data_IF_552831207184
#
_entry.id   IF_552831207184
#
_cell.length_a   1.000
_cell.length_b   1.000
_cell.length_c   1.000
_cell.angle_alpha   90.00
_cell.angle_beta   90.00
_cell.angle_gamma   90.00
#
_symmetry.space_group_name_H-M   'P 1'
#
loop_
_entity.id
_entity.type
_entity.pdbx_description
1 polymer ?
#
# COMPACT_ATOMS: atom_id res chain seq x y z
N UNK A 1 -1.18 6.97 5.18
CA UNK A 1 -0.95 5.79 4.77
C UNK A 1 0.50 5.89 5.53
N UNK A 2 1.18 4.57 5.79
CA UNK A 2 2.47 4.70 5.81
C UNK A 2 3.19 3.79 4.59
N UNK A 3 4.56 4.60 4.32
CA UNK A 3 5.18 3.42 3.40
C UNK A 3 5.86 2.35 3.80
N UNK A 4 6.32 1.37 3.56
CA UNK A 4 7.27 0.29 4.13
C UNK A 4 7.95 0.70 3.44
N UNK A 5 9.77 0.45 4.50
CA UNK A 5 10.94 1.27 4.30
C UNK A 5 11.84 -0.13 3.25
N UNK A 6 12.16 0.34 2.32
CA UNK A 6 12.71 -0.84 1.34
C UNK A 6 14.09 0.55 0.54
N UNK A 7 15.03 -0.87 0.66
CA UNK A 7 16.28 0.11 -0.43
C UNK A 7 16.01 0.31 -1.80
N UNK A 8 16.26 1.38 -1.98
CA UNK A 8 16.22 2.21 -3.27
C UNK A 8 16.08 0.98 -4.96
N UNK A 9 16.58 0.74 -4.78
CA UNK A 9 16.92 -0.70 -5.96
C UNK A 9 15.97 -1.70 -5.23
N UNK A 10 15.58 -1.97 -5.05
CA UNK A 10 14.34 -3.02 -4.31
C UNK A 10 13.00 -2.05 -4.93
N UNK A 11 12.63 -0.64 -4.40
CA UNK A 11 11.58 -0.16 -4.55
C UNK A 11 11.61 0.29 -6.09
N UNK A 12 12.66 0.57 -7.09
CA UNK A 12 12.54 0.82 -8.54
C UNK A 12 12.24 -0.78 -8.68
N UNK A 13 12.66 -1.53 -9.27
CA UNK A 13 12.62 -2.69 -9.45
C UNK A 13 11.44 -3.53 -9.48
N UNK A 14 10.29 -3.32 -8.31
CA UNK A 14 9.34 -3.57 -8.21
C UNK A 14 8.27 -2.57 -8.40
N UNK A 15 8.60 -1.51 -8.34
CA UNK A 15 8.00 -0.17 -9.33
C UNK A 15 7.70 -0.65 -10.80
N UNK A 16 9.48 -0.69 -11.40
CA UNK A 16 9.03 -0.65 -13.00
C UNK A 16 8.53 -2.03 -13.03
N UNK A 17 8.48 -3.19 -12.45
CA UNK A 17 7.45 -4.58 -12.90
C UNK A 17 5.54 -4.24 -13.17
N UNK A 18 5.55 -3.65 -11.44
CA UNK A 18 3.60 -2.98 -11.69
C UNK A 18 3.47 -2.26 -12.45
N UNK A 19 4.31 -1.33 -12.88
CA UNK A 19 4.34 -0.65 -14.03
C UNK A 19 3.84 -1.35 -15.43
N UNK A 20 4.78 -2.24 -15.71
CA UNK A 20 4.65 -2.90 -16.99
C UNK A 20 3.46 -4.09 -16.81
N UNK A 21 3.34 -4.90 -15.89
CA UNK A 21 2.05 -5.81 -15.43
C UNK A 21 1.12 -5.11 -15.89
N UNK A 22 1.06 -3.54 -15.19
CA UNK A 22 -0.35 -2.74 -15.55
C UNK A 22 -0.51 -2.47 -16.39
N UNK A 23 0.63 -2.26 -17.45
CA UNK A 23 0.69 -1.36 -18.86
C UNK A 23 0.21 -2.51 -19.51
N UNK A 24 0.10 -3.91 -19.58
CA UNK A 24 0.37 -4.87 -20.69
C UNK A 24 -1.28 -5.29 -19.96
N UNK A 25 -2.19 -4.82 -19.26
CA UNK A 25 -3.19 -4.97 -19.24
C UNK A 25 -4.10 -4.31 -20.20
N UNK A 26 -5.22 -5.42 -20.73
CA UNK A 26 -6.25 -4.34 -21.75
C UNK A 26 -7.66 -4.85 -20.72
N UNK A 27 -8.88 -3.99 -20.11
CA UNK A 27 -8.38 -2.78 -19.96
C UNK A 27 -6.76 -2.34 -19.43
N UNK A 28 -6.45 -1.19 -19.29
CA UNK A 28 -5.08 -0.74 -18.42
C UNK A 28 -6.17 -0.03 -16.99
N UNK A 29 -5.98 -0.57 -15.55
CA UNK A 29 -6.02 -0.10 -14.72
C UNK A 29 -5.88 1.50 -14.22
N UNK A 30 -6.79 2.59 -14.17
CA UNK A 30 -6.44 3.47 -13.94
C UNK A 30 -5.60 3.83 -12.45
N UNK A 31 -5.64 2.86 -11.79
CA UNK A 31 -4.35 2.79 -10.74
C UNK A 31 -4.18 1.67 -10.52
N UNK A 32 -2.88 1.56 -9.89
CA UNK A 32 -2.04 0.56 -9.44
C UNK A 32 -1.66 0.78 -8.53
N UNK A 33 -1.57 -0.43 -7.05
CA UNK A 33 -1.14 -0.41 -5.88
C UNK A 33 -0.29 -1.49 -5.32
N UNK A 34 1.10 -1.70 -5.23
CA UNK A 34 1.46 -2.73 -4.28
C UNK A 34 1.48 -2.19 -2.62
N UNK A 35 0.93 -2.92 -1.95
CA UNK A 35 1.12 -2.96 -0.49
C UNK A 35 1.35 -4.01 0.09
N UNK A 36 2.25 -3.90 1.65
CA UNK A 36 2.40 -4.98 2.29
C UNK A 36 2.95 -5.08 3.68
N UNK A 37 1.83 -5.82 4.09
CA UNK A 37 1.83 -5.52 5.47
C UNK A 37 1.12 -4.50 6.18
N UNK A 38 -0.64 -3.92 5.26
CA UNK A 38 -0.59 -2.95 5.49
C UNK A 38 -0.28 -1.72 5.10
N UNK A 39 1.18 -1.62 4.75
CA UNK A 39 2.02 -0.63 4.25
C UNK A 39 1.95 -0.40 2.59
N UNK A 40 2.39 1.09 2.40
CA UNK A 40 2.82 1.41 0.80
C UNK A 40 3.83 0.73 0.57
N UNK A 41 3.84 -0.03 -0.59
CA UNK A 41 5.15 -0.32 -1.01
C UNK A 41 5.45 0.88 -2.49
N UNK A 42 4.42 0.78 -3.51
CA UNK A 42 4.39 1.60 -4.60
C UNK A 42 3.13 1.50 -5.37
N UNK A 43 3.16 2.68 -6.26
CA UNK A 43 1.77 2.93 -6.64
C UNK A 43 2.34 3.66 -8.38
N UNK A 44 1.15 3.44 -9.19
CA UNK A 44 1.71 3.45 -10.33
C UNK A 44 -0.02 3.88 -10.99
N UNK A 45 -0.14 5.13 -11.98
CA UNK A 45 -1.19 5.38 -12.47
C UNK A 45 -0.93 6.15 -13.75
N UNK A 46 -2.84 5.59 -14.29
CA UNK A 46 -2.31 5.46 -16.31
C UNK A 46 -2.45 7.44 -16.07
N UNK A 47 -1.72 7.82 -17.00
CA UNK A 47 -1.09 8.90 -17.51
C UNK A 47 -1.70 10.16 -18.14
N UNK A 48 -3.26 9.27 -18.71
CA UNK A 48 -4.36 10.09 -19.31
C UNK A 48 -5.18 10.25 -18.13
N UNK A 49 -4.90 9.89 -16.70
CA UNK A 49 -5.44 10.27 -15.44
C UNK A 49 -5.17 11.01 -14.78
N UNK A 50 -3.64 11.22 -14.92
CA UNK A 50 -2.53 11.91 -14.49
C UNK A 50 -3.10 13.45 -14.27
N UNK A 51 -3.68 13.99 -14.99
CA UNK A 51 -4.42 15.10 -15.58
C UNK A 51 -5.55 15.59 -14.08
N UNK A 52 -6.19 14.52 -14.08
CA UNK A 52 -7.39 14.44 -13.51
C UNK A 52 -6.82 14.39 -12.03
N UNK A 53 -7.65 14.59 -10.62
CA UNK A 53 -6.82 14.84 -9.07
C UNK A 53 -6.10 14.27 -8.86
N UNK A 54 -5.14 14.45 -7.97
CA UNK A 54 -4.17 13.56 -7.30
C UNK A 54 -4.94 12.44 -6.17
N UNK A 55 -3.91 11.41 -6.16
CA UNK A 55 -4.42 10.54 -5.06
C UNK A 55 -4.04 10.86 -3.65
N UNK A 56 -5.12 11.19 -2.86
CA UNK A 56 -4.59 11.98 -1.40
C UNK A 56 -4.76 10.98 -0.56
N UNK A 57 -3.91 11.40 0.59
CA UNK A 57 -3.43 10.44 1.71
C UNK A 57 -4.66 9.89 2.12
N UNK A 58 -5.98 10.74 2.20
CA UNK A 58 -7.10 10.14 2.65
C UNK A 58 -7.93 8.78 2.07
N UNK A 59 -7.04 8.91 0.51
CA UNK A 59 -7.74 7.82 -0.55
C UNK A 59 -7.07 7.12 -0.37
N UNK A 60 -5.48 6.93 -0.30
CA UNK A 60 -4.74 5.67 0.10
C UNK A 60 -5.25 4.84 1.07
N UNK A 61 -5.30 5.81 2.22
CA UNK A 61 -5.73 5.32 3.62
C UNK A 61 -6.93 4.25 3.57
N UNK A 62 -7.90 5.18 2.96
CA UNK A 62 -8.86 3.91 2.29
C UNK A 62 -8.46 2.86 1.53
N UNK A 63 -7.92 3.24 0.61
CA UNK A 63 -8.09 1.58 0.31
C UNK A 63 -6.83 0.57 0.83
N UNK A 64 -5.94 1.09 1.62
CA UNK A 64 -5.12 -0.06 2.32
C UNK A 64 -5.70 -0.47 3.62
N UNK A 65 -6.94 0.63 4.47
CA UNK A 65 -7.51 -0.55 5.05
C UNK A 65 -8.69 -1.29 4.82
N UNK A 66 -9.39 -0.75 3.33
CA UNK A 66 -10.39 -1.37 3.34
C UNK A 66 -9.80 -3.16 2.30
N UNK A 67 -8.99 -2.83 1.91
CA UNK A 67 -8.51 -4.04 0.53
C UNK A 67 -6.79 -4.56 0.92
N UNK A 68 -5.97 -3.59 1.86
CA UNK A 68 -4.58 -3.95 2.37
C UNK A 68 -4.25 -5.26 3.16
N UNK A 69 -5.64 -5.86 3.47
CA UNK A 69 -5.50 -6.98 4.98
C UNK A 69 -6.92 -7.73 4.67
N UNK A 70 -7.56 -7.58 3.81
CA UNK A 70 -9.23 -7.94 4.08
C UNK A 70 -9.33 -9.64 2.80
N UNK A 71 -8.08 -9.47 2.08
CA UNK A 71 -9.03 -10.69 0.68
C UNK A 71 -8.35 -12.06 1.26
N UNK A 72 -7.71 -12.46 2.11
CA UNK A 72 -7.60 -13.61 2.77
C UNK A 72 -6.72 -14.73 1.91
N UNK A 73 -6.78 -15.38 1.30
CA UNK A 73 -6.21 -16.20 0.52
C UNK A 73 -6.42 -16.23 -0.95
N UNK A 74 -8.26 -15.26 -1.15
CA UNK A 74 -8.93 -15.27 -2.26
C UNK A 74 -8.63 -13.60 -3.30
N UNK A 75 -9.62 -13.38 -4.27
CA UNK A 75 -9.57 -12.24 -4.92
C UNK A 75 -10.84 -11.99 -4.50
N UNK A 76 -10.82 -10.03 -4.49
CA UNK A 76 -11.90 -9.35 -4.31
C UNK A 76 -12.02 -8.66 -5.84
N UNK A 77 -13.22 -8.45 -6.01
CA UNK A 77 -13.97 -7.49 -7.12
C UNK A 77 -14.78 -6.63 -6.71
N UNK A 78 -14.56 -5.31 -6.24
CA UNK A 78 -15.82 -4.47 -5.00
C UNK A 78 -15.83 -3.43 -5.76
N UNK A 79 -17.02 -2.81 -6.35
CA UNK A 79 -17.04 -0.90 -6.37
C UNK A 79 -16.65 -0.07 -5.09
N UNK A 80 -15.46 0.77 -5.31
CA UNK A 80 -15.10 1.73 -3.97
C UNK A 80 -15.49 3.02 -5.09
N UNK A 81 -15.99 3.84 -3.74
CA UNK A 81 -15.65 5.23 -3.92
C UNK A 81 -14.32 6.13 -3.58
N UNK A 82 -13.84 7.05 -4.41
CA UNK A 82 -12.66 7.57 -3.80
C UNK A 82 -13.26 9.08 -3.60
N UNK A 83 -13.66 9.82 -2.23
CA UNK A 83 -14.02 10.76 -2.00
C UNK A 83 -13.48 12.32 -2.66
N UNK A 84 -12.02 11.82 -2.44
CA UNK A 84 -10.92 13.05 -2.62
C UNK A 84 -10.51 13.07 -4.70
N UNK A 85 -10.64 12.08 -4.72
CA UNK A 85 -9.91 11.84 -6.23
C UNK A 85 -11.35 11.90 -7.47
N UNK A 86 -12.36 11.23 -7.38
CA UNK A 86 -13.51 11.45 -7.86
C UNK A 86 -14.70 11.29 -7.10
N UNK A 87 -14.94 12.50 -7.05
CA UNK A 87 -16.80 12.51 -5.83
C UNK A 87 -17.68 12.00 -6.62
N UNK A 88 -18.21 12.62 -7.84
CA UNK A 88 -19.32 12.00 -8.69
C UNK A 88 -19.00 10.55 -9.09
N UNK A 89 -18.11 9.60 -8.96
CA UNK A 89 -17.86 8.21 -9.73
C UNK A 89 -17.18 7.35 -8.59
N UNK A 90 -17.56 5.84 -8.74
CA UNK A 90 -16.84 4.83 -8.37
C UNK A 90 -15.96 4.12 -9.25
N UNK A 91 -14.96 3.54 -8.99
CA UNK A 91 -14.18 2.54 -9.36
C UNK A 91 -14.58 1.03 -9.14
N UNK A 92 -14.47 0.38 -10.08
CA UNK A 92 -14.30 -1.18 -9.75
C UNK A 92 -12.62 -1.58 -9.32
N UNK A 93 -12.51 -1.95 -7.42
CA UNK A 93 -10.99 -2.34 -7.24
C UNK A 93 -11.09 -3.55 -7.01
N UNK A 94 -10.24 -4.17 -7.88
CA UNK A 94 -9.30 -5.53 -7.39
C UNK A 94 -8.41 -5.92 -6.20
N UNK A 95 -8.65 -6.68 -5.71
CA UNK A 95 -7.53 -6.90 -4.56
C UNK A 95 -7.31 -8.36 -4.74
N UNK A 96 -5.78 -8.51 -4.23
CA UNK A 96 -5.36 -10.16 -4.06
C UNK A 96 -4.42 -9.97 -3.35
N UNK A 97 -4.51 -11.14 -2.40
CA UNK A 97 -2.31 -11.49 -2.02
C UNK A 97 -1.86 -11.95 -2.80
N UNK A 98 -0.16 -11.90 -3.06
CA UNK A 98 0.75 -12.07 -4.01
C UNK A 98 1.38 -13.34 -2.77
N UNK A 99 1.76 -14.17 -3.99
CA UNK A 99 2.90 -15.36 -2.90
C UNK A 99 1.89 -16.13 -1.98
N UNK A 100 2.17 -16.84 -0.95
CA UNK A 100 1.90 -18.01 -0.10
C UNK A 100 1.53 -16.98 1.30
N UNK A 101 0.43 -17.56 2.08
CA UNK A 101 0.12 -16.68 3.11
C UNK A 101 0.79 -16.92 4.03
N UNK A 102 2.33 -16.02 4.64
CA UNK A 102 2.98 -16.26 5.75
C UNK A 102 2.17 -15.78 6.83
N UNK A 103 1.83 -16.69 7.55
CA UNK A 103 0.58 -16.46 8.82
C UNK A 103 1.22 -15.55 9.68
N UNK A 104 2.15 -15.09 9.63
CA UNK A 104 3.19 -14.58 11.11
C UNK A 104 3.88 -13.59 10.20
N UNK A 105 3.40 -12.89 8.90
CA UNK A 105 4.18 -11.69 8.07
C UNK A 105 3.45 -11.11 7.92
N UNK A 106 2.19 -10.98 7.31
CA UNK A 106 1.33 -9.89 6.49
C UNK A 106 1.27 -10.14 5.33
N UNK A 107 0.60 -10.15 4.81
CA UNK A 107 0.39 -10.62 2.91
C UNK A 107 0.83 -9.36 2.03
N UNK A 108 1.39 -9.82 1.10
CA UNK A 108 1.61 -8.97 0.47
C UNK A 108 0.68 -8.65 -0.98
N UNK A 109 -0.23 -7.64 -1.10
CA UNK A 109 -1.24 -7.02 -1.88
C UNK A 109 -1.58 -6.39 -3.14
N UNK A 110 -2.03 -6.69 -3.96
CA UNK A 110 -2.26 -5.88 -5.21
C UNK A 110 -3.68 -5.45 -4.84
N UNK A 111 -3.45 -4.07 -5.08
CA UNK A 111 -4.89 -3.44 -5.47
C UNK A 111 -4.60 -3.06 -6.54
N UNK A 112 -5.73 -2.59 -7.52
CA UNK A 112 -6.13 -2.26 -9.08
C UNK A 112 -7.43 -1.13 -8.90
N UNK A 113 -7.19 -0.55 -9.60
CA UNK A 113 -9.00 -0.03 -9.59
C UNK A 113 -8.98 0.59 -11.40
N UNK A 114 -10.31 -0.24 -11.79
CA UNK A 114 -11.05 -0.14 -13.13
C UNK A 114 -12.03 0.81 -13.19
N UNK A 115 -12.31 1.52 -14.28
CA UNK A 115 -13.50 1.61 -14.24
C UNK A 115 -14.50 1.25 -14.84
N UNK A 116 -13.80 0.22 -15.87
CA UNK A 116 -14.32 -1.03 -16.46
C UNK A 116 -14.89 -2.23 -15.52
N UNK A 117 -16.38 -2.48 -15.48
CA UNK A 117 -16.98 -3.46 -14.33
C UNK A 117 -16.60 -4.87 -15.39
N UNK A 118 -16.48 -5.19 -16.13
CA UNK A 118 -16.01 -6.25 -16.63
C UNK A 118 -14.47 -6.63 -17.04
N UNK A 119 -13.64 -5.54 -16.47
CA UNK A 119 -12.52 -5.51 -16.21
C UNK A 119 -11.37 -6.71 -14.81
N UNK A 120 -12.62 -7.33 -14.27
CA UNK A 120 -12.20 -8.26 -13.40
C UNK A 120 -10.83 -9.20 -14.15
N UNK A 121 -10.93 -9.88 -15.25
CA UNK A 121 -10.41 -11.00 -15.86
C UNK A 121 -8.85 -10.24 -16.20
N UNK A 122 -8.75 -8.85 -16.89
CA UNK A 122 -7.82 -8.43 -16.81
C UNK A 122 -6.89 -8.07 -15.68
N UNK A 123 -7.57 -7.26 -14.54
CA UNK A 123 -6.71 -7.48 -13.73
C UNK A 123 -6.39 -8.80 -12.98
N UNK A 124 -7.12 -9.82 -13.14
CA UNK A 124 -6.31 -11.07 -12.76
C UNK A 124 -5.13 -11.59 -13.29
N UNK A 125 -5.32 -10.86 -14.67
CA UNK A 125 -3.86 -11.50 -15.66
C UNK A 125 -2.85 -10.75 -15.17
N UNK A 126 -3.19 -9.34 -14.69
CA UNK A 126 -2.10 -8.15 -14.27
C UNK A 126 -1.14 -8.52 -12.85
N UNK A 127 -2.25 -9.43 -11.76
CA UNK A 127 -1.84 -10.11 -10.61
C UNK A 127 -1.09 -11.51 -11.14
N UNK A 128 -0.99 -12.29 -12.35
CA UNK A 128 -0.29 -13.07 -12.47
C UNK A 128 1.26 -12.71 -12.80
N UNK A 129 0.98 -12.05 -13.81
CA UNK A 129 2.20 -11.61 -14.20
C UNK A 129 3.13 -10.83 -13.21
N UNK A 130 2.61 -10.13 -12.84
CA UNK A 130 3.45 -9.30 -11.81
C UNK A 130 3.80 -10.08 -10.48
N UNK A 131 3.02 -10.79 -10.12
CA UNK A 131 3.64 -12.01 -9.66
C UNK A 131 4.41 -13.16 -9.58
N UNK A 132 4.43 -13.89 -10.98
CA UNK A 132 5.66 -14.37 -11.17
C UNK A 132 6.86 -13.81 -11.61
N UNK A 133 6.96 -12.37 -12.06
CA UNK A 133 8.29 -11.46 -11.88
C UNK A 133 8.32 -11.53 -10.38
N UNK A 134 7.77 -10.68 -9.56
CA UNK A 134 8.10 -11.15 -8.30
C UNK A 134 9.03 -12.08 -7.40
N UNK A 135 7.98 -13.46 -7.61
CA UNK A 135 8.89 -14.88 -7.75
C UNK A 135 10.03 -14.94 -8.03
N UNK A 136 10.17 -14.43 -9.39
CA UNK A 136 11.73 -14.69 -10.39
C UNK A 136 12.34 -14.39 -9.99
N UNK A 137 12.05 -13.11 -9.18
CA UNK A 137 13.62 -11.87 -8.97
C UNK A 137 13.87 -12.10 -7.12
N UNK A 138 12.86 -12.95 -6.61
CA UNK A 138 12.74 -13.25 -5.21
C UNK A 138 12.81 -12.32 -4.20
N UNK A 139 11.52 -10.92 -4.99
CA UNK A 139 10.96 -9.97 -4.04
C UNK A 139 10.54 -10.10 -3.08
N UNK A 140 9.56 -10.91 -3.50
CA UNK A 140 8.26 -11.34 -2.50
C UNK A 140 8.81 -11.89 -1.32
N UNK A 141 10.11 -12.87 -1.47
CA UNK A 141 10.58 -12.82 0.38
C UNK A 141 11.41 -11.40 0.74
N UNK A 142 11.83 -10.42 -0.04
CA UNK A 142 12.65 -9.17 0.38
C UNK A 142 11.53 -8.62 1.09
N UNK A 143 10.16 -8.68 0.50
CA UNK A 143 9.08 -7.46 0.87
C UNK A 143 8.44 -8.17 2.23
N UNK A 144 8.48 -9.98 2.35
CA UNK A 144 8.16 -10.64 3.46
C UNK A 144 9.18 -10.13 4.69
N UNK A 145 10.41 -10.46 4.26
CA UNK A 145 11.50 -9.98 5.06
C UNK A 145 11.45 -8.29 5.95
N UNK A 146 11.16 -7.73 4.94
CA UNK A 146 10.99 -6.09 4.79
C UNK A 146 9.47 -5.91 6.16
N UNK A 147 8.61 -6.50 6.25
CA UNK A 147 7.19 -6.55 6.82
C UNK A 147 7.82 -6.71 8.20
N UNK A 148 8.22 -8.15 8.49
CA UNK A 148 8.78 -8.66 9.91
C UNK A 148 9.88 -7.79 10.57
N UNK A 149 10.93 -7.23 9.72
CA UNK A 149 11.84 -6.47 9.79
C UNK A 149 11.54 -4.98 10.95
N UNK A 150 9.96 -4.84 10.82
CA UNK A 150 9.78 -3.76 11.81
C UNK A 150 9.90 -2.34 11.24
N UNK A 151 11.38 -2.41 10.87
CA UNK A 151 11.90 -0.71 11.10
C UNK A 151 11.21 0.16 10.23
N UNK A 152 10.20 0.96 11.34
CA UNK A 152 9.58 1.82 10.91
C UNK A 152 10.06 3.55 10.41
N UNK A 153 9.69 4.07 9.59
CA UNK A 153 9.75 5.23 9.31
C UNK A 153 9.87 6.24 10.44
N UNK A 154 11.12 6.52 10.73
CA UNK A 154 11.15 7.27 11.67
C UNK A 154 11.95 8.75 11.69
N UNK A 155 11.28 9.88 12.10
CA UNK A 155 12.80 10.93 12.25
C UNK A 155 14.33 10.89 11.43
N UNK A 156 14.69 10.08 12.01
CA UNK A 156 16.00 10.17 11.66
C UNK A 156 16.41 9.71 10.75
N UNK A 157 15.43 8.89 9.94
CA UNK A 157 15.60 8.06 8.94
C UNK A 157 14.82 8.88 7.67
N UNK A 158 14.58 9.86 7.83
CA UNK A 158 14.07 11.35 7.10
C UNK A 158 15.02 12.37 7.31
N UNK A 159 16.26 11.95 7.93
CA UNK A 159 17.53 13.27 7.95
C UNK A 159 17.09 14.32 9.19
N UNK A 160 15.95 13.86 10.28
CA UNK A 160 15.02 15.06 10.63
C UNK A 160 14.64 14.57 12.08
N UNK A 161 15.90 13.98 12.88
CA UNK A 161 15.65 13.35 14.04
C UNK A 161 14.98 14.31 15.24
N UNK A 162 15.04 16.01 14.84
CA UNK A 162 14.80 16.67 16.08
C UNK A 162 13.01 16.79 15.84
N UNK A 163 12.44 16.03 14.90
CA UNK A 163 11.05 16.14 14.85
C UNK A 163 10.16 15.32 15.70
N UNK A 164 10.97 14.73 16.48
CA UNK A 164 10.47 14.04 17.47
C UNK A 164 10.34 14.81 19.11
N UNK A 165 10.77 16.08 19.16
CA UNK A 165 10.18 17.46 20.16
C UNK A 165 9.03 18.06 19.69
N UNK A 166 9.32 18.45 18.52
CA UNK A 166 7.73 18.81 18.01
C UNK A 166 6.17 18.14 18.18
N UNK A 167 6.14 17.06 18.00
CA UNK A 167 5.31 15.59 18.64
C UNK A 167 5.43 15.87 19.69
N UNK A 168 5.84 15.31 20.65
CA UNK A 168 6.00 15.57 22.29
C UNK A 168 6.05 16.84 22.79
N UNK A 169 4.69 17.20 23.05
CA UNK A 169 4.21 18.47 23.56
C UNK A 169 3.83 18.08 25.39
N UNK A 170 4.14 18.44 26.32
CA UNK A 170 4.42 18.14 27.48
C UNK A 170 2.64 18.59 27.74
N UNK A 171 1.64 17.73 28.62
CA UNK A 171 0.15 18.16 28.70
C UNK A 171 0.46 18.95 29.90
N UNK A 172 0.21 19.98 29.95
CA UNK A 172 0.42 21.39 30.74
C UNK A 172 -1.12 20.96 31.55
N UNK A 173 -0.63 20.30 33.03
CA UNK A 173 -1.58 20.00 34.31
C UNK A 173 -0.52 19.96 35.00
N UNK A 174 -1.13 20.34 36.57
CA UNK A 174 -0.88 20.66 37.86
C UNK A 174 0.47 19.54 37.75
N UNK A 175 1.53 19.88 38.68
CA UNK A 175 2.59 19.85 38.98
C UNK A 175 2.80 17.99 39.74
N UNK A 176 1.14 17.78 40.34
CA UNK A 176 1.40 16.68 40.83
C UNK A 176 1.55 15.25 40.32
N UNK A 177 1.02 15.44 38.41
CA UNK A 177 0.84 13.90 38.25
C UNK A 177 2.61 13.60 37.70
N UNK A 178 3.54 14.02 38.46
CA UNK A 178 5.11 13.42 38.48
C UNK A 178 5.30 11.93 39.12
N UNK A 179 4.17 11.17 39.67
CA UNK A 179 4.47 9.55 39.78
C UNK A 179 3.43 8.70 39.18
N UNK A 180 3.74 8.14 38.08
CA UNK A 180 3.22 7.18 37.36
C UNK A 180 3.14 5.82 38.63
N UNK A 181 1.87 5.94 38.91
CA UNK A 181 1.60 4.65 40.16
C UNK A 181 2.62 3.42 39.25
N UNK A 182 3.76 2.66 39.96
CA UNK A 182 3.67 1.42 39.82
C UNK A 182 2.89 0.23 40.23
N UNK A 183 1.82 -0.40 38.94
CA UNK A 183 1.32 -1.44 39.46
C UNK A 183 2.54 -2.71 39.41
N UNK A 184 1.88 -3.00 41.04
CA UNK A 184 2.94 -4.16 41.38
C UNK A 184 1.96 -5.67 40.70
#
# INVERSE_FOLDING_TARGET
ARCLPLPAALRRGVSGALRRAAAASHPTPALALLAAGGRLVTAARQRAMAEGGRLCASDLHLLLNLLGGGCGAGEVWTPVCLPRFNPDGYFYAYAAALGEEEEEGGAVTLILLSTEREGFYAAAGCRRRLEETLRAQGWLKELGAAIRGGAGYGPARAGAPELRHFLYKPLEGPEEMQQVPQFT
#
